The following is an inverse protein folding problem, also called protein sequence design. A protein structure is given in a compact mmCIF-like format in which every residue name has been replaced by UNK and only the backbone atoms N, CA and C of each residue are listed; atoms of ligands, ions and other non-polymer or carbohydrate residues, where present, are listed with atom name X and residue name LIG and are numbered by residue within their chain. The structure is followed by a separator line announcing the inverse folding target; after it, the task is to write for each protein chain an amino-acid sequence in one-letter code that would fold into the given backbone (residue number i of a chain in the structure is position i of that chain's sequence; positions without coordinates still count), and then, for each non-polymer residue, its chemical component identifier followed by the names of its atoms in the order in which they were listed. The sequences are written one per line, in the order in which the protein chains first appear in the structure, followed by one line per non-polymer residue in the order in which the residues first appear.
data_IF_642170217254
#
_entry.id   IF_642170217254
#
_cell.length_a   1.000
_cell.length_b   1.000
_cell.length_c   1.000
_cell.angle_alpha   90.00
_cell.angle_beta   90.00
_cell.angle_gamma   90.00
#
_symmetry.space_group_name_H-M   'P 1'
#
loop_
_entity.id
_entity.type
_entity.pdbx_description
1 polymer ?
#
# COMPACT_ATOMS: atom_id res chain seq x y z
N UNK A 1 -7.81 0.39 -12.07
CA UNK A 1 -8.37 1.54 -10.87
C UNK A 1 -6.93 2.25 -10.64
N UNK A 2 -6.92 2.87 -9.81
CA UNK A 2 -5.81 3.15 -8.93
C UNK A 2 -6.39 2.72 -7.52
N UNK A 3 -5.05 1.84 -6.97
CA UNK A 3 -5.12 1.10 -5.73
C UNK A 3 -3.78 1.61 -4.61
N UNK A 4 -4.09 1.83 -3.64
CA UNK A 4 -3.56 1.91 -2.32
C UNK A 4 -2.70 0.98 -1.83
N UNK A 5 -1.88 0.15 -1.40
CA UNK A 5 -1.58 -1.16 -0.57
C UNK A 5 -0.77 -0.80 0.53
N UNK A 6 -1.34 -1.06 1.73
CA UNK A 6 -0.59 -0.84 2.78
C UNK A 6 0.23 -2.57 2.93
N UNK A 7 1.08 -2.61 3.27
CA UNK A 7 1.62 -3.69 3.91
C UNK A 7 2.89 -4.28 2.43
N UNK A 8 3.64 -5.16 2.82
CA UNK A 8 5.04 -5.51 2.11
C UNK A 8 5.22 -6.90 2.95
N UNK A 9 4.20 -7.87 3.46
CA UNK A 9 4.48 -8.91 3.77
C UNK A 9 3.71 -9.66 2.75
N UNK A 10 3.57 -11.16 2.86
CA UNK A 10 3.11 -12.62 2.47
C UNK A 10 1.63 -12.17 1.23
N UNK A 11 1.08 -11.54 2.05
CA UNK A 11 -0.25 -11.66 0.99
C UNK A 11 -0.06 -10.00 0.26
N UNK A 12 0.68 -9.08 0.41
CA UNK A 12 1.07 -7.79 -0.34
C UNK A 12 1.74 -8.12 -1.46
N UNK A 13 3.14 -9.38 -1.16
CA UNK A 13 3.49 -9.52 -2.58
C UNK A 13 3.01 -10.55 -3.41
N UNK A 14 1.81 -11.32 -2.59
CA UNK A 14 1.27 -11.97 -3.44
C UNK A 14 0.20 -11.47 -4.32
N UNK A 15 -0.50 -10.47 -3.95
CA UNK A 15 -1.69 -9.24 -4.49
C UNK A 15 -1.21 -8.38 -5.59
N UNK A 16 0.26 -7.47 -5.20
CA UNK A 16 0.67 -6.98 -5.96
C UNK A 16 0.88 -6.53 -7.39
N UNK A 17 1.07 -8.04 -7.76
CA UNK A 17 2.10 -8.44 -8.81
C UNK A 17 0.75 -8.87 -9.85
N UNK A 18 -0.35 -9.47 -9.14
CA UNK A 18 -1.62 -9.71 -9.58
C UNK A 18 -2.83 -8.51 -9.80
N UNK A 19 -2.79 -7.63 -9.32
CA UNK A 19 -3.26 -6.41 -9.39
C UNK A 19 -2.78 -5.78 -10.56
N UNK A 20 -1.45 -5.91 -10.42
CA UNK A 20 -0.48 -4.50 -11.88
C UNK A 20 -1.11 -5.56 -12.88
N UNK A 21 -0.65 -7.30 -12.79
CA UNK A 21 -1.19 -8.01 -13.63
C UNK A 21 -2.62 -7.94 -14.46
N UNK A 22 -3.46 -7.96 -13.49
CA UNK A 22 -4.84 -7.29 -14.21
C UNK A 22 -5.25 -6.21 -14.52
N UNK A 23 -3.72 -4.97 -14.98
CA UNK A 23 -4.47 -3.53 -15.41
C UNK A 23 -4.81 -2.89 -14.80
N UNK A 24 -4.46 -2.93 -13.14
CA UNK A 24 -4.93 -2.11 -12.10
C UNK A 24 -2.79 -0.87 -11.67
N UNK A 25 -3.35 0.22 -10.97
CA UNK A 25 -2.31 1.22 -10.82
C UNK A 25 -2.61 0.98 -9.36
N UNK A 26 -1.10 0.56 -8.88
CA UNK A 26 -0.62 0.25 -7.27
C UNK A 26 0.36 1.97 -7.35
N UNK A 27 -0.66 2.97 -6.58
CA UNK A 27 -0.31 4.17 -6.79
C UNK A 27 0.66 4.68 -5.62
N UNK A 28 0.97 3.65 -4.89
CA UNK A 28 1.70 3.75 -3.91
C UNK A 28 1.91 2.49 -2.98
N UNK A 29 2.81 2.10 -2.50
CA UNK A 29 3.18 0.54 -1.49
C UNK A 29 4.02 1.21 -0.15
N UNK A 30 2.98 1.37 0.85
CA UNK A 30 3.74 1.36 2.04
C UNK A 30 3.33 0.10 3.38
N UNK A 31 4.81 0.16 3.52
CA UNK A 31 5.18 -0.81 4.63
C UNK A 31 5.35 -0.18 5.98
N UNK A 32 5.06 -1.09 7.15
CA UNK A 32 5.90 -0.92 8.63
C UNK A 32 7.25 -0.18 8.68
N UNK A 33 7.88 -0.78 7.41
CA UNK A 33 9.54 -0.08 7.16
C UNK A 33 9.79 0.35 5.62
N UNK A 34 10.26 0.80 6.11
CA UNK A 34 10.70 1.59 4.55
C UNK A 34 11.50 0.52 3.58
N UNK A 35 12.03 -0.09 3.62
CA UNK A 35 13.30 -1.25 3.15
C UNK A 35 12.00 -2.58 2.79
N UNK A 36 11.27 -2.97 3.20
CA UNK A 36 10.22 -4.01 3.09
C UNK A 36 9.09 -3.24 1.99
N UNK A 37 8.28 -2.09 2.14
CA UNK A 37 7.69 -1.28 0.73
C UNK A 37 8.81 -1.18 -0.64
N UNK A 38 9.82 -0.72 -0.28
CA UNK A 38 11.02 -0.55 -1.72
C UNK A 38 11.30 -1.98 -2.25
N UNK A 39 11.81 -3.21 -1.21
CA UNK A 39 11.66 -4.71 -1.80
C UNK A 39 10.33 -4.99 -2.83
N UNK A 40 9.13 -4.87 -1.89
CA UNK A 40 7.71 -5.18 -2.96
C UNK A 40 7.72 -4.14 -4.51
N UNK A 41 8.31 -2.87 -3.90
CA UNK A 41 8.12 -2.07 -5.32
C UNK A 41 8.82 -2.03 -6.14
N UNK A 42 10.41 -2.79 -5.96
CA UNK A 42 11.52 -3.14 -6.54
C UNK A 42 10.84 -4.45 -7.81
N UNK A 43 9.74 -5.14 -7.43
CA UNK A 43 9.74 -6.38 -8.14
C UNK A 43 8.12 -5.73 -8.49
N UNK A 44 8.10 -4.71 -9.10
CA UNK A 44 6.51 -3.95 -9.55
C UNK A 44 7.04 -2.88 -10.49
N UNK A 45 7.48 -3.14 -11.51
CA UNK A 45 7.56 -1.57 -12.57
C UNK A 45 6.45 -1.03 -12.88
N UNK A 46 6.23 0.33 -12.25
CA UNK A 46 5.45 1.35 -13.07
C UNK A 46 4.39 1.63 -11.93
N UNK A 47 4.69 1.04 -10.40
CA UNK A 47 4.15 1.57 -9.81
C UNK A 47 4.59 2.36 -8.35
N UNK A 48 3.75 3.26 -8.12
CA UNK A 48 4.06 4.71 -6.98
C UNK A 48 5.06 4.48 -6.37
N UNK A 49 5.56 5.58 -5.36
CA UNK A 49 6.77 5.72 -4.82
C UNK A 49 6.10 4.70 -3.68
N UNK A 50 7.65 3.40 -2.92
CA UNK A 50 7.30 3.02 -1.85
C UNK A 50 7.64 4.33 -0.39
N UNK A 51 6.47 4.11 0.50
CA UNK A 51 6.42 4.94 1.43
C UNK A 51 6.65 4.31 2.73
N UNK A 52 7.00 4.50 3.84
CA UNK A 52 6.90 4.48 5.16
C UNK A 52 6.22 4.79 5.89
N UNK A 53 5.38 4.06 6.79
CA UNK A 53 4.44 4.45 7.90
C UNK A 53 4.32 5.65 8.39
N UNK A 54 5.47 6.35 8.24
CA UNK A 54 5.91 7.71 9.28
C UNK A 54 5.55 8.88 8.32
N UNK A 55 5.51 8.55 6.97
CA UNK A 55 5.34 9.03 5.81
C UNK A 55 4.16 9.87 5.10
N UNK A 56 2.46 9.37 6.23
CA UNK A 56 1.25 8.95 5.67
C UNK A 56 0.57 10.25 5.92
N UNK A 57 0.76 11.56 6.40
CA UNK A 57 0.16 12.65 6.95
C UNK A 57 -1.34 13.14 5.70
N UNK A 58 -0.50 12.58 4.55
CA UNK A 58 -1.67 12.33 3.35
C UNK A 58 -1.47 11.77 2.37
N UNK A 59 -2.31 10.76 2.17
CA UNK A 59 -2.18 9.23 1.33
C UNK A 59 -2.74 10.31 -0.34
N UNK A 60 -1.77 10.06 -1.30
CA UNK A 60 -2.08 9.55 -2.41
C UNK A 60 -3.67 9.61 -2.90
N UNK A 61 -4.75 10.17 -3.82
CA UNK A 61 -5.30 9.35 -3.94
C UNK A 61 -5.95 8.00 -4.08
N UNK A 62 -6.31 7.32 -4.65
CA UNK A 62 -6.85 6.11 -5.25
C UNK A 62 -8.17 5.66 -4.73
N UNK A 63 -8.53 4.93 -5.52
CA UNK A 63 -9.88 4.31 -5.83
C UNK A 63 -10.21 3.05 -5.12
N UNK A 64 -9.31 3.02 -4.12
CA UNK A 64 -9.24 1.41 -3.42
C UNK A 64 -7.66 1.74 -2.41
N UNK A 65 -8.23 1.55 -1.21
CA UNK A 65 -6.72 1.45 -0.28
C UNK A 65 -6.94 0.14 0.43
N UNK A 66 -6.14 -1.25 0.24
CA UNK A 66 -5.92 -2.19 0.67
C UNK A 66 -4.91 -2.39 1.86
N UNK A 67 -5.70 -3.22 2.87
CA UNK A 67 -4.36 -3.31 4.12
C UNK A 67 -4.29 -4.97 3.64
N UNK A 68 -3.22 -5.13 3.27
CA UNK A 68 -2.44 -6.14 3.65
C UNK A 68 -1.70 -6.35 4.69
N UNK A 69 -2.01 -6.12 6.28
CA UNK A 69 -1.23 -6.17 7.43
C UNK A 69 -1.57 -7.05 7.98
N UNK A 70 -1.38 -7.69 8.86
CA UNK A 70 -1.22 -8.42 10.10
C UNK A 70 -2.75 -8.06 10.68
N UNK A 71 -3.44 -8.23 11.00
CA UNK A 71 -5.09 -8.05 11.60
C UNK A 71 -4.61 -7.03 13.27
N UNK A 72 -4.04 -7.94 13.68
CA UNK A 72 -3.70 -7.09 15.27
C UNK A 72 -2.76 -5.39 14.72
N UNK A 73 -2.83 -5.16 13.22
CA UNK A 73 -1.95 -3.77 12.92
C UNK A 73 -2.89 -3.43 12.49
N UNK A 74 -4.14 -3.23 11.88
CA UNK A 74 -5.65 -2.80 10.91
C UNK A 74 -5.61 -1.66 11.92
N UNK A 75 -6.38 -1.64 13.22
CA UNK A 75 -6.49 -0.81 14.19
C UNK A 75 -5.61 0.36 14.47
N UNK A 76 -4.31 0.52 13.91
CA UNK A 76 -2.98 1.18 14.97
C UNK A 76 -2.98 1.91 13.27
N UNK A 77 -3.12 1.35 12.12
CA UNK A 77 -2.92 1.73 10.18
C UNK A 77 -4.00 2.80 10.47
N UNK A 78 -5.31 2.19 10.33
CA UNK A 78 -6.93 3.25 10.64
C UNK A 78 -6.23 4.73 11.07
N UNK A 79 -5.86 4.45 12.63
CA UNK A 79 -6.08 5.69 13.53
C UNK A 79 -4.53 6.56 13.05
N UNK A 80 -3.57 5.82 12.80
CA UNK A 80 -2.11 6.28 11.93
C UNK A 80 -2.64 7.53 10.72
N UNK A 81 -3.56 7.48 9.87
CA UNK A 81 -3.62 8.17 8.39
C UNK A 81 -4.84 8.85 8.59
N UNK A 82 -4.54 9.52 7.88
CA UNK A 82 -5.72 10.90 7.33
C UNK A 82 -6.40 10.92 6.16
N UNK A 83 -7.49 9.09 6.39
CA UNK A 83 -8.15 8.84 5.16
C UNK A 83 -8.79 9.68 4.17
N UNK A 84 -9.02 9.82 2.87
CA UNK A 84 -10.06 10.51 2.35
C UNK A 84 -11.44 10.35 2.61
N UNK A 85 -12.35 11.12 1.99
CA UNK A 85 -13.52 11.01 2.59
C UNK A 85 -14.49 9.83 1.68
N UNK A 86 -15.13 8.76 2.34
CA UNK A 86 -15.61 7.71 1.43
C UNK A 86 -14.62 6.66 1.45
N UNK A 87 -13.45 6.60 1.84
CA UNK A 87 -12.58 5.48 1.98
C UNK A 87 -12.67 4.10 3.58
#
# INVERSE_FOLDING_TARGET
MRIGLFGAGRVATALAPALVAAGHQLVFVVSRTLPGAVALAAQLPGTGPPLAFAELPTLPPADLYLLAVPDAAVAAVLAAVAWPAGA
#
